data_IF_848169634190
#
_entry.id   IF_848169634190
#
_cell.length_a   1.000
_cell.length_b   1.000
_cell.length_c   1.000
_cell.angle_alpha   90.00
_cell.angle_beta   90.00
_cell.angle_gamma   90.00
#
_symmetry.space_group_name_H-M   'P 1'
#
loop_
_entity.id
_entity.type
_entity.pdbx_description
1 polymer ?
#
# COMPACT_ATOMS: atom_id res chain seq x y z
N UNK A 1 2.78 9.26 -7.32
CA UNK A 1 1.09 7.89 -7.26
C UNK A 1 1.75 7.71 -6.17
N UNK A 2 2.91 6.87 -5.59
CA UNK A 2 2.88 6.05 -4.88
C UNK A 2 3.45 7.61 -3.51
N UNK A 3 4.06 8.10 -3.78
CA UNK A 3 4.34 8.89 -2.82
C UNK A 3 3.84 10.00 -2.45
N UNK A 4 2.54 10.12 -2.93
CA UNK A 4 1.29 10.47 -2.51
C UNK A 4 0.64 10.28 -1.96
N UNK A 5 0.22 8.75 -2.22
CA UNK A 5 -0.26 7.79 -0.70
C UNK A 5 0.63 7.92 0.70
N UNK A 6 1.99 7.81 -0.09
CA UNK A 6 2.59 8.09 1.05
C UNK A 6 2.65 9.18 2.52
N UNK A 7 2.19 10.44 1.67
CA UNK A 7 1.75 11.64 2.00
C UNK A 7 0.42 11.87 2.91
N UNK A 8 -0.49 11.17 2.47
CA UNK A 8 -1.56 10.37 2.77
C UNK A 8 -1.83 9.93 3.93
N UNK A 9 -0.67 9.17 4.01
CA UNK A 9 -0.44 8.29 5.17
C UNK A 9 -0.92 6.99 5.52
N UNK A 10 -1.72 6.45 4.37
CA UNK A 10 -2.56 5.01 4.23
C UNK A 10 -0.91 4.39 3.91
N UNK A 11 0.09 4.72 3.11
CA UNK A 11 1.07 3.56 3.41
C UNK A 11 2.47 4.17 3.81
N UNK A 12 3.68 3.61 4.43
CA UNK A 12 4.85 4.00 4.81
C UNK A 12 6.01 3.22 4.09
N UNK A 13 6.63 3.60 3.24
CA UNK A 13 7.86 3.59 2.29
C UNK A 13 9.15 3.62 3.12
N UNK A 14 9.66 2.58 3.01
CA UNK A 14 11.34 2.48 3.39
C UNK A 14 12.23 2.01 2.49
N UNK A 15 13.22 2.89 2.10
CA UNK A 15 14.27 2.53 1.33
C UNK A 15 15.11 1.45 1.20
N UNK A 16 15.41 0.83 0.51
CA UNK A 16 16.11 -1.08 1.26
C UNK A 16 17.42 -0.92 -0.20
N UNK A 17 18.66 -0.56 0.22
CA UNK A 17 19.64 -1.10 -1.05
C UNK A 17 19.22 -2.56 -1.23
N UNK A 18 18.95 -3.02 -2.34
CA UNK A 18 18.97 -4.55 -3.23
C UNK A 18 20.56 -5.07 -3.87
N UNK A 19 21.77 -4.86 -3.26
CA UNK A 19 23.17 -4.97 -3.99
C UNK A 19 22.94 -4.70 -5.36
N UNK A 20 23.37 -5.69 -6.27
CA UNK A 20 23.48 -5.12 -7.55
C UNK A 20 22.08 -4.62 -8.08
N UNK A 21 21.12 -4.94 -7.60
CA UNK A 21 19.44 -4.41 -8.50
C UNK A 21 19.54 -3.14 -7.73
N UNK A 22 19.98 -2.08 -7.31
CA UNK A 22 19.71 -1.06 -7.18
C UNK A 22 19.17 -0.87 -5.42
N UNK A 23 18.38 -0.23 -5.59
CA UNK A 23 17.48 0.61 -4.47
C UNK A 23 15.93 0.52 -4.68
N UNK A 24 15.17 -0.42 -3.98
CA UNK A 24 13.80 -0.22 -3.98
C UNK A 24 12.71 0.32 -2.65
N UNK A 25 11.85 0.74 -2.78
CA UNK A 25 11.42 1.52 -1.74
C UNK A 25 9.99 0.49 -1.37
N UNK A 26 10.57 -0.63 -0.58
CA UNK A 26 9.26 -1.27 0.18
C UNK A 26 8.00 -0.22 1.07
N UNK A 27 6.62 -0.98 0.22
CA UNK A 27 5.82 -0.56 1.41
C UNK A 27 5.08 -1.02 2.22
N UNK A 28 4.52 -0.41 3.12
CA UNK A 28 3.69 -1.40 3.91
C UNK A 28 2.58 -0.59 3.96
N UNK A 29 1.15 -0.95 4.53
CA UNK A 29 -0.29 -0.41 4.95
C UNK A 29 0.09 -0.03 6.49
N UNK A 30 -0.18 1.17 6.65
CA UNK A 30 -0.31 1.45 7.79
C UNK A 30 -2.00 1.47 8.42
N UNK A 31 -2.56 1.39 7.65
CA UNK A 31 -4.09 0.96 7.93
C UNK A 31 -4.68 -0.18 8.34
N UNK A 32 -5.70 -0.72 9.01
CA UNK A 32 -5.51 -2.16 9.26
C UNK A 32 -6.50 -3.15 8.42
N UNK A 33 -6.26 -4.10 7.54
CA UNK A 33 -6.70 -4.92 6.80
C UNK A 33 -7.93 -4.74 6.74
N UNK A 34 -8.53 -5.35 8.03
CA UNK A 34 -10.28 -5.22 8.09
C UNK A 34 -10.78 -4.13 7.94
N UNK A 35 -10.01 -2.56 7.59
CA UNK A 35 -11.07 -1.15 7.39
C UNK A 35 -10.99 -1.65 6.08
N UNK A 36 -10.41 -1.97 5.43
CA UNK A 36 -10.05 -1.81 4.12
C UNK A 36 -11.23 -2.79 3.17
N UNK A 37 -11.17 -3.88 4.29
CA UNK A 37 -12.38 -5.02 3.54
C UNK A 37 -13.62 -4.15 4.16
N UNK A 38 -14.03 -3.72 5.29
CA UNK A 38 -15.24 -3.02 5.18
C UNK A 38 -15.23 -1.56 4.03
N UNK A 39 -14.54 -1.02 3.77
CA UNK A 39 -14.54 0.05 3.00
C UNK A 39 -15.11 -0.19 1.64
N UNK A 40 -14.41 -0.95 1.16
CA UNK A 40 -14.62 -1.70 -0.42
C UNK A 40 -15.39 -2.95 -0.16
N UNK A 41 -16.02 -3.17 0.28
CA UNK A 41 -16.81 -4.04 0.69
C UNK A 41 -17.92 -4.28 -0.44
N UNK A 42 -18.84 -2.79 -0.45
CA UNK A 42 -20.02 -2.69 -1.48
C UNK A 42 -19.18 -2.17 -2.96
N UNK A 43 -18.14 -2.48 -3.02
CA UNK A 43 -17.16 -1.71 -4.05
C UNK A 43 -17.05 -3.48 -5.22
N UNK A 44 -18.49 -3.52 -6.03
CA UNK A 44 -18.41 -4.61 -6.88
C UNK A 44 -16.68 -4.81 -7.82
N UNK A 45 -16.20 -3.70 -8.04
CA UNK A 45 -14.80 -3.54 -9.32
C UNK A 45 -13.54 -4.19 -8.23
N UNK A 46 -13.81 -4.07 -6.97
CA UNK A 46 -12.88 -4.44 -6.15
C UNK A 46 -13.11 -6.17 -5.45
N UNK A 47 -13.86 -6.92 -5.20
CA UNK A 47 -14.57 -7.99 -5.42
C UNK A 47 -13.25 -9.35 -5.46
N UNK A 48 -12.71 -8.95 -6.56
CA UNK A 48 -11.73 -9.88 -6.98
C UNK A 48 -10.59 -9.78 -6.08
N UNK A 49 -10.31 -8.96 -5.50
CA UNK A 49 -8.87 -8.12 -4.93
C UNK A 49 -8.99 -8.20 -3.41
N UNK A 50 -10.27 -8.21 -2.40
CA UNK A 50 -10.49 -8.23 -1.24
C UNK A 50 -10.22 -9.27 -0.42
#
# INVERSE_FOLDING_TARGET
MLSEIELSGIISGRLVHQGIHGRTKKYKLTISTEMIKKTFKDDLTLQDIV
#
